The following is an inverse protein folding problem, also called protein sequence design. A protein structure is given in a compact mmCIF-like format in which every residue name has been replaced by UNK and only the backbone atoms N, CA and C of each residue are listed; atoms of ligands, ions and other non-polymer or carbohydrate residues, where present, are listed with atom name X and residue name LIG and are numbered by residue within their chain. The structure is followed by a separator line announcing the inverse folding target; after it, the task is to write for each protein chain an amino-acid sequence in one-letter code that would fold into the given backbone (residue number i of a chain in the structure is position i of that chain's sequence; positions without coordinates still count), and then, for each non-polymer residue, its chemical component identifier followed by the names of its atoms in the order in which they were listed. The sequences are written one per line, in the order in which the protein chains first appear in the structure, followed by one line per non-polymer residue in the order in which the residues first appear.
data_IF_512381674752
#
_entry.id   IF_512381674752
#
_cell.length_a   1.000
_cell.length_b   1.000
_cell.length_c   1.000
_cell.angle_alpha   90.00
_cell.angle_beta   90.00
_cell.angle_gamma   90.00
#
_symmetry.space_group_name_H-M   'P 1'
#
loop_
_entity.id
_entity.type
_entity.pdbx_description
1 polymer ?
#
# COMPACT_ATOMS: atom_id res chain seq x y z
N UNK A 1 -1.27 47.16 56.38
CA UNK A 1 -0.95 45.87 55.73
C UNK A 1 0.05 46.13 54.50
N UNK A 2 1.05 45.07 54.41
CA UNK A 2 2.21 45.40 53.47
C UNK A 2 1.48 43.81 52.74
N UNK A 3 1.88 44.63 51.24
CA UNK A 3 1.75 43.53 50.44
C UNK A 3 3.33 43.61 50.30
N UNK A 4 3.67 41.17 49.67
CA UNK A 4 4.77 41.01 49.45
C UNK A 4 5.28 41.09 47.93
N UNK A 5 6.19 42.05 47.85
CA UNK A 5 7.21 41.44 46.84
C UNK A 5 7.11 40.72 45.70
N UNK A 6 7.57 41.62 44.71
CA UNK A 6 7.79 40.67 43.03
C UNK A 6 9.18 40.07 42.89
N UNK A 7 9.02 38.77 42.59
CA UNK A 7 10.25 38.41 42.04
C UNK A 7 10.58 38.68 40.90
N UNK A 8 11.81 38.94 40.29
CA UNK A 8 13.07 39.36 39.26
C UNK A 8 12.67 38.43 38.67
N UNK A 9 11.69 38.09 37.14
CA UNK A 9 12.41 36.83 36.30
C UNK A 9 13.34 37.42 35.52
N UNK A 10 14.44 36.35 35.64
CA UNK A 10 15.99 36.47 34.75
C UNK A 10 15.28 36.16 33.33
N UNK A 11 15.49 37.30 32.01
CA UNK A 11 15.29 36.85 31.38
C UNK A 11 16.53 36.66 30.69
N UNK A 12 17.28 35.44 30.51
CA UNK A 12 18.01 34.97 29.23
C UNK A 12 17.47 35.11 27.81
N UNK A 13 18.82 35.66 27.14
CA UNK A 13 19.06 36.43 25.96
C UNK A 13 18.58 34.69 25.05
N UNK A 14 17.99 35.15 23.50
CA UNK A 14 18.08 33.41 23.64
C UNK A 14 19.13 33.39 22.45
N UNK A 15 19.76 31.99 22.14
CA UNK A 15 21.05 31.51 21.87
C UNK A 15 21.12 31.69 20.10
N UNK A 16 21.96 32.45 19.97
CA UNK A 16 22.39 32.64 18.36
C UNK A 16 21.67 31.56 17.87
N UNK A 17 21.87 31.33 16.67
CA UNK A 17 21.81 30.59 15.27
C UNK A 17 23.25 30.51 14.77
N UNK A 18 23.62 29.31 14.56
CA UNK A 18 24.76 28.81 14.23
C UNK A 18 24.66 27.97 12.66
N UNK A 19 24.99 28.65 11.90
CA UNK A 19 25.08 27.78 10.61
C UNK A 19 25.82 26.43 10.65
N UNK A 20 25.11 25.20 10.32
CA UNK A 20 25.72 23.94 9.72
C UNK A 20 26.10 24.33 8.78
N UNK A 21 27.14 23.21 8.33
CA UNK A 21 28.95 23.45 7.15
C UNK A 21 27.86 22.67 6.13
N UNK A 22 28.58 23.53 5.31
CA UNK A 22 28.56 22.58 3.94
C UNK A 22 29.44 21.05 3.81
N UNK A 23 28.30 20.63 3.23
CA UNK A 23 28.66 19.21 2.71
C UNK A 23 28.21 18.87 1.03
N UNK A 24 29.45 18.87 0.54
CA UNK A 24 29.67 19.17 -1.24
C UNK A 24 28.59 18.32 -1.52
N UNK A 25 28.04 19.00 -2.79
CA UNK A 25 27.31 18.28 -3.89
C UNK A 25 28.30 17.62 -4.52
N UNK A 26 28.11 16.34 -4.38
CA UNK A 26 28.64 15.35 -5.97
C UNK A 26 27.43 15.34 -6.74
N UNK A 27 27.76 15.76 -7.98
CA UNK A 27 26.61 15.94 -9.42
C UNK A 27 26.26 14.28 -9.85
N UNK A 28 24.88 14.38 -9.94
CA UNK A 28 24.30 13.89 -10.84
C UNK A 28 23.03 14.61 -11.50
N UNK A 29 22.97 14.83 -12.07
CA UNK A 29 21.55 15.58 -12.57
C UNK A 29 20.61 14.55 -13.14
N UNK A 30 19.45 14.70 -12.04
CA UNK A 30 18.40 13.95 -12.91
C UNK A 30 17.73 15.04 -11.95
N UNK A 31 16.76 15.75 -12.78
CA UNK A 31 15.53 16.90 -12.39
C UNK A 31 14.50 15.70 -12.03
N UNK A 32 14.40 15.44 -10.91
CA UNK A 32 13.64 14.70 -10.15
C UNK A 32 11.80 15.75 -10.36
N UNK A 33 11.15 15.22 -11.53
CA UNK A 33 9.68 15.69 -12.04
C UNK A 33 8.83 15.90 -10.81
N UNK A 34 8.59 17.34 -10.56
CA UNK A 34 7.75 18.00 -9.44
C UNK A 34 6.98 17.58 -9.76
N UNK A 35 5.51 16.94 -8.50
CA UNK A 35 4.24 16.53 -9.26
C UNK A 35 3.90 17.29 -8.35
N UNK A 36 2.19 17.86 -8.77
CA UNK A 36 1.40 18.82 -7.92
C UNK A 36 1.22 18.54 -6.92
N UNK A 37 1.90 17.89 -5.96
CA UNK A 37 2.07 18.00 -4.68
C UNK A 37 3.52 18.90 -3.99
N UNK A 38 4.18 19.30 -4.78
CA UNK A 38 4.95 20.37 -4.91
C UNK A 38 6.71 19.36 -4.18
N UNK A 39 6.55 17.82 -4.56
CA UNK A 39 7.59 16.91 -3.92
C UNK A 39 7.64 16.23 -5.02
N UNK A 40 9.25 15.30 -4.62
CA UNK A 40 9.57 14.36 -5.37
C UNK A 40 9.27 13.21 -5.94
N UNK A 41 8.47 12.68 -7.22
CA UNK A 41 7.93 11.20 -7.24
C UNK A 41 8.07 10.36 -6.46
N UNK A 42 9.48 10.09 -6.34
CA UNK A 42 9.71 9.01 -5.09
C UNK A 42 9.01 9.12 -3.77
N UNK A 43 9.12 10.64 -3.59
CA UNK A 43 8.85 11.27 -2.36
C UNK A 43 7.24 11.37 -1.36
N UNK A 44 6.58 11.01 -2.75
CA UNK A 44 4.92 10.73 -3.10
C UNK A 44 4.45 9.43 -3.05
N UNK A 45 5.48 8.71 -3.82
CA UNK A 45 5.25 7.07 -3.57
C UNK A 45 5.48 6.41 -1.83
N UNK A 46 6.51 7.30 -1.96
CA UNK A 46 6.72 6.68 -0.17
C UNK A 46 5.90 7.23 1.01
N UNK A 47 4.86 8.47 0.08
CA UNK A 47 4.01 8.53 1.11
C UNK A 47 2.96 7.79 1.25
N UNK A 48 2.52 7.48 0.16
CA UNK A 48 1.13 6.74 -0.54
C UNK A 48 1.53 5.51 -0.26
N UNK A 49 3.08 4.75 0.29
CA UNK A 49 2.88 3.67 1.01
C UNK A 49 2.69 3.58 2.28
N UNK A 50 2.95 4.39 2.91
CA UNK A 50 2.98 5.05 4.63
C UNK A 50 1.50 5.49 4.80
N UNK A 51 0.43 5.83 3.82
CA UNK A 51 -0.80 6.28 3.78
C UNK A 51 -1.45 5.04 3.81
N UNK A 52 -0.92 3.69 3.05
CA UNK A 52 -1.84 2.66 2.95
C UNK A 52 -1.69 1.91 3.57
N UNK A 53 -0.52 1.41 4.35
CA UNK A 53 -0.33 0.80 5.62
C UNK A 53 -1.12 1.29 6.98
N UNK A 54 -1.04 2.63 6.95
CA UNK A 54 -1.85 3.54 7.84
C UNK A 54 -3.17 3.19 7.87
N UNK A 55 -3.95 3.09 6.44
CA UNK A 55 -5.42 2.52 6.37
C UNK A 55 -5.59 0.91 6.56
N UNK A 56 -4.84 0.18 5.94
CA UNK A 56 -4.35 -0.60 6.49
C UNK A 56 -4.75 -1.55 8.33
N UNK A 57 -3.81 -0.73 8.68
CA UNK A 57 -4.15 -0.69 10.31
C UNK A 57 -5.00 -0.78 11.21
N UNK A 58 -5.91 0.53 10.61
CA UNK A 58 -7.18 1.19 11.33
C UNK A 58 -8.28 -0.06 10.89
N UNK A 59 -8.03 0.06 9.59
CA UNK A 59 -9.53 -0.89 9.21
C UNK A 59 -9.29 -2.74 9.81
N UNK A 60 -7.98 -2.88 9.99
CA UNK A 60 -7.22 -4.21 10.64
C UNK A 60 -8.16 -4.30 12.44
N UNK A 61 -8.04 -2.69 12.87
CA UNK A 61 -8.22 -2.87 14.38
C UNK A 61 -9.34 -2.65 14.79
N UNK A 62 -10.54 -2.20 13.53
CA UNK A 62 -11.76 -2.02 13.29
C UNK A 62 -12.64 -3.36 13.32
N UNK A 63 -11.96 -4.49 12.84
CA UNK A 63 -12.24 -5.30 12.55
C UNK A 63 -12.18 -6.62 13.39
N UNK A 64 -11.21 -5.93 14.62
CA UNK A 64 -10.64 -6.91 16.00
C UNK A 64 -12.40 -6.17 16.94
N UNK A 65 -12.99 -7.41 17.39
CA UNK A 65 -14.02 -7.73 18.57
C UNK A 65 -13.82 -7.21 19.79
N UNK A 66 -12.58 -6.71 20.24
CA UNK A 66 -12.60 -5.93 21.29
C UNK A 66 -11.97 -4.65 21.46
N UNK A 67 -12.26 -3.64 20.65
CA UNK A 67 -12.43 -2.37 20.98
C UNK A 67 -13.49 -1.54 21.68
N UNK A 68 -12.90 -1.10 22.55
CA UNK A 68 -13.93 -0.05 23.10
C UNK A 68 -14.54 1.10 22.16
N UNK A 69 -15.97 1.35 22.16
CA UNK A 69 -16.42 2.27 21.62
C UNK A 69 -15.79 3.49 21.08
N UNK A 70 -15.10 4.35 21.87
CA UNK A 70 -14.44 5.53 21.98
C UNK A 70 -13.28 5.15 21.08
N UNK A 71 -12.51 4.18 21.16
CA UNK A 71 -11.53 3.83 20.28
C UNK A 71 -12.03 3.49 18.53
N UNK A 72 -12.70 2.58 18.70
CA UNK A 72 -14.26 2.43 17.45
C UNK A 72 -14.27 4.18 16.65
N UNK A 73 -15.07 5.01 17.79
CA UNK A 73 -15.11 6.33 17.02
C UNK A 73 -13.91 7.26 16.88
N UNK A 74 -12.75 7.22 17.66
CA UNK A 74 -11.39 7.69 16.82
C UNK A 74 -10.65 7.28 15.92
N UNK A 75 -10.75 6.02 15.60
CA UNK A 75 -10.30 5.36 14.34
C UNK A 75 -11.11 5.48 13.39
N UNK A 76 -12.45 5.53 13.18
CA UNK A 76 -13.22 5.49 11.84
C UNK A 76 -13.33 7.35 11.61
N UNK A 77 -12.53 8.01 12.45
CA UNK A 77 -12.95 9.00 12.50
C UNK A 77 -11.34 9.44 11.53
N UNK A 78 -10.60 9.06 11.87
CA UNK A 78 -9.49 9.03 11.49
C UNK A 78 -9.19 8.29 10.29
N UNK A 79 -9.73 7.18 9.87
CA UNK A 79 -9.92 6.86 8.36
C UNK A 79 -10.73 7.57 7.44
N UNK A 80 -11.28 8.21 8.07
CA UNK A 80 -12.26 9.20 7.00
C UNK A 80 -11.45 10.20 6.66
N UNK A 81 -10.60 10.69 7.34
CA UNK A 81 -9.82 11.54 6.97
C UNK A 81 -8.81 11.32 5.79
N UNK A 82 -8.51 10.02 6.28
CA UNK A 82 -7.09 9.42 5.13
C UNK A 82 -7.60 8.75 3.91
N UNK A 83 -8.66 8.46 3.86
CA UNK A 83 -9.79 7.84 2.64
C UNK A 83 -10.17 9.53 1.79
N UNK A 84 -10.26 10.36 2.58
CA UNK A 84 -10.53 11.51 1.58
C UNK A 84 -9.52 12.19 0.69
N UNK A 85 -10.07 12.12 -0.60
CA UNK A 85 -9.21 13.02 -1.81
C UNK A 85 -9.32 14.80 -1.39
N UNK A 86 -10.11 15.15 -0.39
CA UNK A 86 -9.76 16.30 -0.28
C UNK A 86 -8.87 16.98 0.90
N UNK A 87 -8.38 15.98 1.47
CA UNK A 87 -7.73 15.86 2.95
C UNK A 87 -5.86 16.35 2.02
N UNK A 88 -5.37 17.64 2.53
CA UNK A 88 -4.27 17.85 1.70
C UNK A 88 -3.11 16.97 2.31
N UNK A 89 -2.15 16.54 2.30
CA UNK A 89 -0.96 15.78 2.42
C UNK A 89 -0.29 16.25 3.96
N UNK A 90 -0.13 17.56 3.97
CA UNK A 90 -0.28 17.47 5.52
C UNK A 90 -1.20 17.26 6.63
N UNK A 91 -2.62 16.99 6.63
CA UNK A 91 -3.16 16.74 7.24
C UNK A 91 -3.10 15.05 7.29
N UNK A 92 -3.28 14.64 6.11
CA UNK A 92 -3.25 13.44 5.91
C UNK A 92 -1.71 12.73 7.05
N UNK A 93 -0.52 13.39 6.74
CA UNK A 93 0.41 13.26 8.11
C UNK A 93 0.03 13.80 9.31
N UNK A 94 -0.38 14.68 9.43
CA UNK A 94 -0.21 15.22 11.07
C UNK A 94 -1.63 13.63 11.50
N UNK A 95 -2.40 13.24 10.89
CA UNK A 95 -3.65 12.38 11.59
C UNK A 95 -2.76 10.90 11.52
N UNK A 96 -1.88 10.45 10.83
CA UNK A 96 -1.15 9.10 11.00
C UNK A 96 -0.26 9.06 12.08
N UNK A 97 0.29 10.30 12.39
CA UNK A 97 1.46 10.59 13.62
C UNK A 97 0.47 10.49 15.11
N UNK A 98 -0.40 11.57 14.79
CA UNK A 98 -1.15 11.14 16.13
C UNK A 98 -2.11 10.17 16.55
N UNK A 99 -2.78 9.31 15.76
CA UNK A 99 -3.26 7.99 15.69
C UNK A 99 -2.28 7.04 16.14
N UNK A 100 -0.77 6.28 15.25
CA UNK A 100 0.36 5.81 15.19
C UNK A 100 1.22 5.79 16.00
N UNK A 101 1.72 7.07 16.30
CA UNK A 101 2.90 7.66 16.48
C UNK A 101 4.13 7.84 15.41
N UNK A 102 4.93 6.59 15.76
CA UNK A 102 5.81 6.56 14.22
C UNK A 102 5.44 5.64 14.15
N UNK A 103 4.78 5.68 12.68
CA UNK A 103 4.29 4.51 11.71
C UNK A 103 5.23 4.16 10.97
N UNK A 104 6.41 4.65 10.50
CA UNK A 104 7.95 4.14 9.81
C UNK A 104 8.34 3.01 10.59
N UNK A 105 8.45 2.99 12.22
CA UNK A 105 9.28 1.94 12.55
C UNK A 105 8.10 0.66 12.60
N UNK A 106 7.22 0.94 13.05
CA UNK A 106 5.63 0.05 13.12
C UNK A 106 5.61 -0.70 11.62
N UNK A 107 5.64 0.16 10.57
CA UNK A 107 5.69 -0.76 9.29
C UNK A 107 7.30 -1.82 8.91
N UNK A 108 8.11 -1.24 9.34
CA UNK A 108 9.63 -2.22 9.55
C UNK A 108 9.64 -3.19 10.32
N UNK A 109 8.75 -3.26 11.10
CA UNK A 109 8.87 -3.81 12.10
C UNK A 109 7.66 -5.49 11.59
N UNK A 110 6.61 -4.49 11.39
CA UNK A 110 5.44 -5.80 10.43
C UNK A 110 6.31 -6.64 9.14
N UNK A 111 7.33 -6.05 8.39
CA UNK A 111 7.55 -6.62 7.11
C UNK A 111 8.93 -7.48 8.03
N UNK A 112 9.62 -7.18 8.97
CA UNK A 112 10.30 -8.26 9.50
C UNK A 112 9.29 -9.11 10.10
N UNK A 113 7.88 -8.98 10.49
CA UNK A 113 7.42 -10.63 10.67
C UNK A 113 7.05 -11.20 10.05
N UNK A 114 6.84 -10.57 8.90
CA UNK A 114 6.44 -11.47 7.80
C UNK A 114 6.93 -11.91 6.72
N UNK A 115 8.45 -11.32 6.90
CA UNK A 115 9.79 -11.84 6.05
C UNK A 115 10.20 -13.33 6.33
N UNK A 116 9.75 -13.40 8.26
CA UNK A 116 10.49 -14.73 8.70
C UNK A 116 9.39 -16.09 7.81
N UNK A 117 7.80 -15.42 7.63
CA UNK A 117 6.69 -16.75 7.16
C UNK A 117 7.09 -16.98 5.48
N UNK A 118 7.98 -16.29 4.82
CA UNK A 118 7.87 -16.52 3.41
C UNK A 118 9.40 -17.19 3.37
N UNK A 119 10.30 -17.34 4.60
CA UNK A 119 11.87 -17.79 4.28
C UNK A 119 11.21 -19.40 4.66
N UNK A 120 10.44 -19.28 5.54
CA UNK A 120 9.33 -21.12 5.65
C UNK A 120 8.98 -22.27 4.72
N UNK A 121 8.82 -21.94 3.17
CA UNK A 121 8.92 -22.33 2.11
C UNK A 121 10.08 -22.83 2.04
N UNK A 122 10.84 -23.26 2.14
CA UNK A 122 11.56 -24.88 1.58
C UNK A 122 11.27 -25.02 0.36
N UNK A 123 11.69 -24.38 -1.06
CA UNK A 123 11.52 -25.12 -2.05
C UNK A 123 12.55 -26.22 -2.24
N UNK A 124 11.83 -27.75 -1.76
CA UNK A 124 12.82 -28.88 -2.13
C UNK A 124 13.40 -28.93 -3.67
N UNK A 125 14.16 -28.26 -4.20
CA UNK A 125 14.86 -28.82 -5.33
C UNK A 125 15.05 -30.30 -5.07
N UNK A 126 13.75 -30.80 -5.52
CA UNK A 126 13.53 -32.35 -6.29
C UNK A 126 14.95 -32.62 -7.14
N UNK A 127 15.98 -33.36 -6.28
CA UNK A 127 17.09 -33.94 -6.82
C UNK A 127 17.21 -34.80 -8.06
N UNK A 128 15.69 -34.91 -8.81
CA UNK A 128 15.57 -35.95 -9.72
C UNK A 128 14.37 -35.13 -10.23
N UNK A 129 14.82 -34.50 -12.02
CA UNK A 129 13.39 -34.43 -12.69
C UNK A 129 12.39 -35.79 -12.73
N UNK A 130 11.09 -35.73 -11.91
CA UNK A 130 10.41 -37.15 -12.09
C UNK A 130 9.72 -36.72 -13.55
N UNK A 131 10.09 -37.53 -14.52
CA UNK A 131 9.32 -37.77 -16.04
C UNK A 131 7.90 -38.00 -15.56
N UNK A 132 7.36 -37.64 -14.45
CA UNK A 132 5.70 -37.35 -14.76
C UNK A 132 5.44 -36.08 -14.60
N UNK A 133 4.80 -35.73 -15.42
CA UNK A 133 3.77 -34.25 -15.36
C UNK A 133 2.31 -34.94 -14.99
N UNK A 134 2.22 -34.35 -13.82
CA UNK A 134 1.31 -33.98 -12.96
C UNK A 134 0.05 -33.12 -13.75
N UNK A 135 -1.26 -33.82 -14.50
CA UNK A 135 -2.01 -32.53 -14.98
C UNK A 135 -2.67 -32.34 -13.53
N UNK A 136 -2.66 -31.08 -12.90
CA UNK A 136 -3.57 -30.80 -12.05
C UNK A 136 -4.94 -30.03 -12.74
N UNK A 137 -6.31 -30.86 -12.55
CA UNK A 137 -7.18 -30.28 -13.25
C UNK A 137 -7.86 -29.15 -12.50
N UNK A 138 -7.54 -28.19 -13.09
CA UNK A 138 -8.12 -26.62 -12.38
C UNK A 138 -9.62 -27.11 -11.57
N UNK A 139 -9.49 -27.00 -10.22
CA UNK A 139 -11.12 -27.21 -9.85
C UNK A 139 -12.01 -26.18 -10.17
N UNK A 140 -13.46 -26.27 -11.33
CA UNK A 140 -14.00 -25.72 -11.53
C UNK A 140 -15.03 -25.90 -10.20
N UNK A 141 -15.14 -25.04 -9.40
CA UNK A 141 -16.73 -24.77 -8.45
C UNK A 141 -17.94 -24.65 -9.22
N UNK A 142 -18.37 -25.66 -9.50
CA UNK A 142 -19.62 -25.48 -10.57
C UNK A 142 -20.80 -24.98 -9.45
N UNK A 143 -20.76 -24.22 -9.34
CA UNK A 143 -21.84 -23.61 -8.43
C UNK A 143 -22.95 -24.26 -9.42
N UNK A 144 -23.68 -25.05 -8.99
CA UNK A 144 -24.97 -24.97 -9.76
C UNK A 144 -25.93 -24.20 -9.85
N UNK A 145 -26.58 -23.91 -10.80
CA UNK A 145 -27.70 -22.79 -10.77
C UNK A 145 -29.03 -23.69 -10.41
N UNK A 146 -29.12 -23.20 -8.94
CA UNK A 146 -31.09 -24.22 -8.52
C UNK A 146 -31.46 -22.64 -8.09
N UNK A 147 -31.56 -21.57 -8.67
CA UNK A 147 -32.87 -20.86 -8.59
C UNK A 147 -33.68 -21.30 -9.81
N UNK A 148 -35.09 -21.66 -9.70
CA UNK A 148 -36.25 -21.08 -10.58
C UNK A 148 -36.56 -19.59 -11.01
N UNK A 149 -36.57 -19.56 -11.95
CA UNK A 149 -37.81 -18.66 -12.35
C UNK A 149 -37.87 -18.51 -13.65
N UNK A 150 -38.72 -19.03 -14.32
CA UNK A 150 -39.52 -18.92 -15.75
C UNK A 150 -39.34 -18.62 -16.83
N UNK A 151 -39.12 -19.58 -17.76
CA UNK A 151 -40.09 -19.76 -19.31
C UNK A 151 -39.90 -18.01 -19.61
N UNK A 152 -39.53 -17.76 -20.62
CA UNK A 152 -40.10 -17.14 -22.06
C UNK A 152 -38.70 -16.96 -23.23
N UNK A 153 -38.85 -18.35 -24.04
CA UNK A 153 -38.47 -17.64 -25.80
C UNK A 153 -36.43 -18.24 -25.91
N UNK A 154 -36.51 -18.98 -26.83
CA UNK A 154 -35.31 -19.22 -27.62
C UNK A 154 -34.76 -18.27 -28.58
N UNK A 155 -33.24 -18.05 -28.25
CA UNK A 155 -32.67 -17.70 -29.36
C UNK A 155 -31.02 -18.45 -29.30
N UNK A 156 -30.69 -19.46 -29.45
CA UNK A 156 -29.50 -20.06 -29.55
C UNK A 156 -28.15 -19.72 -30.28
N UNK A 157 -27.34 -19.63 -29.44
CA UNK A 157 -25.64 -19.32 -29.91
C UNK A 157 -25.00 -19.64 -29.41
N UNK A 158 -24.71 -20.69 -29.61
CA UNK A 158 -23.66 -21.58 -28.70
C UNK A 158 -22.53 -21.06 -29.31
N UNK A 159 -21.88 -20.39 -28.81
CA UNK A 159 -20.51 -20.27 -28.72
C UNK A 159 -19.32 -21.16 -28.18
N UNK A 160 -19.28 -22.55 -28.05
CA UNK A 160 -18.08 -23.15 -27.78
C UNK A 160 -17.42 -22.70 -28.77
N UNK A 161 -16.27 -22.13 -28.16
CA UNK A 161 -14.87 -21.33 -29.34
C UNK A 161 -14.58 -22.65 -29.44
N UNK A 162 -14.49 -23.00 -30.68
CA UNK A 162 -13.63 -23.80 -31.55
C UNK A 162 -12.18 -23.51 -31.33
N UNK A 163 -11.28 -24.01 -30.48
CA UNK A 163 -9.69 -24.01 -30.40
C UNK A 163 -9.33 -24.86 -31.59
N UNK A 164 -9.46 -24.19 -32.87
CA UNK A 164 -8.44 -24.52 -34.12
C UNK A 164 -7.21 -24.63 -34.18
N UNK A 165 -6.78 -25.88 -33.87
CA UNK A 165 -5.44 -25.93 -34.47
C UNK A 165 -4.43 -25.71 -35.37
N UNK A 166 -5.16 -24.14 -35.83
CA UNK A 166 -4.21 -23.86 -37.60
C UNK A 166 -2.74 -23.81 -37.09
N UNK A 167 -2.26 -24.78 -37.62
CA UNK A 167 -0.31 -25.07 -37.60
C UNK A 167 0.04 -24.27 -38.70
N UNK A 168 -0.48 -22.73 -38.64
CA UNK A 168 0.60 -22.08 -39.64
C UNK A 168 1.72 -21.82 -38.66
N UNK A 169 2.78 -22.34 -39.81
CA UNK A 169 4.48 -22.36 -39.02
C UNK A 169 4.75 -20.92 -38.34
N UNK A 170 3.96 -20.27 -38.37
CA UNK A 170 4.26 -18.81 -37.80
C UNK A 170 4.38 -19.05 -35.98
N UNK A 171 5.40 -18.87 -35.70
CA UNK A 171 6.26 -18.75 -34.43
C UNK A 171 5.50 -17.60 -33.72
N UNK A 172 4.56 -17.48 -32.75
CA UNK A 172 3.96 -16.73 -31.42
C UNK A 172 4.80 -15.56 -31.33
N UNK A 173 3.97 -14.18 -31.71
CA UNK A 173 4.84 -13.46 -31.76
C UNK A 173 3.69 -12.39 -31.18
N UNK A 174 4.87 -11.27 -29.63
CA UNK A 174 3.89 -10.34 -29.15
C UNK A 174 4.13 -9.17 -30.14
N UNK A 175 2.69 -8.90 -30.52
CA UNK A 175 2.82 -7.28 -30.81
C UNK A 175 3.28 -6.18 -30.03
N UNK A 176 4.61 -6.14 -29.03
CA UNK A 176 4.60 -4.89 -28.53
C UNK A 176 5.97 -4.24 -29.79
N UNK A 177 5.34 -2.96 -30.59
CA UNK A 177 6.23 -2.24 -30.88
C UNK A 177 6.86 -1.28 -30.03
N UNK A 178 8.25 -1.84 -29.65
CA UNK A 178 9.09 -0.63 -28.78
C UNK A 178 9.19 0.42 -29.65
N UNK A 179 8.53 1.23 -29.34
CA UNK A 179 9.09 2.81 -30.17
C UNK A 179 10.58 3.46 -28.82
N UNK A 180 11.35 2.76 -29.75
CA UNK A 180 12.93 3.64 -29.12
C UNK A 180 12.62 5.15 -29.28
N UNK A 181 12.79 5.85 -28.05
CA UNK A 181 12.93 7.13 -28.54
C UNK A 181 14.36 8.13 -27.41
#
# INVERSE_FOLDING_TARGET
MPTKSKLPRNKAPPPKLVKPPETQQSTSNTEPARTASGLNQEAEDQFELELCWCIQQLQAGLMDMKLQDKQVYNMTKSLNVLKSNNASLIKKRQVMRNTFGDYRTKMAEDEKKFSKTTSFVKFTSSKKPEKKSMFIKKACNSTDPNEKVSESDVKEANSKAIINPDVSNEPFKFNFCLSES
#
